data_IF_443207834761
#
_entry.id   IF_443207834761
#
_cell.length_a   1.000
_cell.length_b   1.000
_cell.length_c   1.000
_cell.angle_alpha   90.00
_cell.angle_beta   90.00
_cell.angle_gamma   90.00
#
_symmetry.space_group_name_H-M   'P 1'
#
loop_
_entity.id
_entity.type
_entity.pdbx_description
1 polymer ?
#
# COMPACT_ATOMS: atom_id res chain seq x y z
N UNK A 1 27.02 -12.19 -1.26
CA UNK A 1 25.96 -12.47 -0.26
C UNK A 1 24.73 -11.86 -0.31
N UNK A 2 23.49 -12.17 -0.36
CA UNK A 2 22.68 -11.33 -1.18
C UNK A 2 21.66 -10.65 0.22
N UNK A 3 21.86 -9.15 0.51
CA UNK A 3 20.79 -8.77 2.13
C UNK A 3 19.67 -7.85 1.32
N UNK A 4 18.60 -8.31 2.27
CA UNK A 4 17.41 -7.57 2.14
C UNK A 4 17.37 -6.74 3.50
N UNK A 5 16.59 -5.59 3.33
CA UNK A 5 16.29 -4.88 4.58
C UNK A 5 14.53 -4.22 4.29
N UNK A 6 14.36 -5.50 5.45
CA UNK A 6 12.85 -4.96 5.77
C UNK A 6 12.69 -4.08 6.88
N UNK A 7 12.17 -2.80 6.65
CA UNK A 7 11.48 -1.79 7.31
C UNK A 7 9.97 -2.21 7.77
N UNK A 8 9.80 -1.74 9.08
CA UNK A 8 8.14 -2.18 9.50
C UNK A 8 8.60 -3.85 9.69
N UNK A 9 9.78 -4.55 9.51
CA UNK A 9 9.34 -6.27 9.64
C UNK A 9 9.01 -6.64 11.25
N UNK A 10 8.60 -5.85 12.40
CA UNK A 10 8.12 -6.79 13.18
C UNK A 10 6.96 -6.66 13.55
N UNK A 11 6.01 -5.29 11.85
CA UNK A 11 4.33 -5.43 12.04
C UNK A 11 4.19 -6.68 11.72
N UNK A 12 2.61 -6.51 10.83
CA UNK A 12 1.65 -7.10 10.47
C UNK A 12 2.04 -8.03 9.18
N UNK A 13 2.44 -6.60 8.31
CA UNK A 13 2.69 -7.02 7.13
C UNK A 13 4.34 -7.44 6.99
N UNK A 14 4.85 -6.92 7.57
CA UNK A 14 6.41 -6.81 7.64
C UNK A 14 6.62 -8.29 7.87
N UNK A 15 6.42 -9.22 8.91
CA UNK A 15 6.34 -9.98 9.96
C UNK A 15 6.27 -11.45 9.22
N UNK A 16 5.30 -11.38 8.02
CA UNK A 16 4.43 -12.11 6.82
C UNK A 16 5.77 -12.28 5.64
N UNK A 17 5.98 -11.14 5.09
CA UNK A 17 7.10 -10.59 4.00
C UNK A 17 8.31 -11.41 4.55
N UNK A 18 9.10 -11.13 5.58
CA UNK A 18 10.39 -11.83 6.43
C UNK A 18 10.07 -13.30 6.40
N UNK A 19 9.22 -13.48 6.88
CA UNK A 19 8.99 -15.11 7.09
C UNK A 19 9.01 -15.86 5.57
N UNK A 20 8.44 -15.42 4.31
CA UNK A 20 8.75 -15.68 3.30
C UNK A 20 9.63 -15.05 2.18
N UNK A 21 10.23 -14.23 2.74
CA UNK A 21 11.74 -14.08 1.91
C UNK A 21 13.14 -15.15 2.78
N UNK A 22 12.75 -15.48 4.05
CA UNK A 22 13.31 -16.11 5.22
C UNK A 22 13.64 -17.59 4.52
N UNK A 23 12.11 -18.31 3.84
CA UNK A 23 11.76 -19.53 3.26
C UNK A 23 11.89 -18.87 2.03
N UNK A 24 12.08 -18.39 0.79
CA UNK A 24 12.16 -18.32 -0.40
C UNK A 24 13.96 -18.68 -1.07
N UNK A 25 14.54 -18.73 -0.33
CA UNK A 25 16.23 -18.55 0.02
C UNK A 25 16.97 -17.48 -1.54
N UNK A 26 16.12 -16.83 -1.74
CA UNK A 26 16.74 -15.58 -2.72
C UNK A 26 17.69 -15.02 -1.49
N UNK A 27 17.26 -14.97 -0.16
CA UNK A 27 18.42 -13.73 0.28
C UNK A 27 19.26 -14.06 1.17
N UNK A 28 20.24 -14.35 1.63
CA UNK A 28 21.16 -14.77 2.65
C UNK A 28 21.00 -14.16 3.60
N UNK A 29 20.87 -13.34 3.90
CA UNK A 29 20.73 -12.03 5.33
C UNK A 29 19.64 -11.09 4.99
N UNK A 30 18.67 -11.25 6.05
CA UNK A 30 17.61 -10.31 6.49
C UNK A 30 17.63 -9.34 7.33
N UNK A 31 17.36 -8.32 7.39
CA UNK A 31 17.57 -7.10 8.32
C UNK A 31 16.15 -7.28 8.53
N UNK A 32 15.66 -7.26 10.02
CA UNK A 32 14.49 -6.92 10.10
C UNK A 32 14.72 -5.56 10.59
N UNK A 33 13.98 -4.26 10.18
CA UNK A 33 14.06 -2.72 11.10
C UNK A 33 13.24 -2.03 11.87
N UNK A 34 12.61 -2.12 12.77
CA UNK A 34 11.63 -1.82 13.00
C UNK A 34 11.94 -0.77 14.50
N UNK A 35 10.71 0.14 14.88
CA UNK A 35 11.22 0.67 16.19
C UNK A 35 10.66 0.05 16.94
N UNK A 36 9.90 -1.06 17.34
CA UNK A 36 9.73 -2.03 18.15
C UNK A 36 10.59 -3.06 18.13
N UNK A 37 11.93 -3.12 18.98
CA UNK A 37 12.95 -4.16 19.02
C UNK A 37 12.39 -5.51 20.05
N UNK A 38 11.20 -5.08 20.35
CA UNK A 38 10.93 -6.75 20.67
C UNK A 38 9.86 -7.40 20.13
N UNK A 39 9.12 -6.82 19.27
CA UNK A 39 8.16 -7.44 18.02
C UNK A 39 9.41 -7.71 16.97
N UNK A 40 10.49 -6.61 16.50
CA UNK A 40 11.61 -7.60 15.66
C UNK A 40 12.48 -8.72 16.05
N UNK A 41 12.62 -8.83 17.82
CA UNK A 41 13.33 -9.70 18.23
C UNK A 41 12.50 -10.93 17.69
N UNK A 42 11.50 -10.79 18.40
CA UNK A 42 10.68 -12.12 18.47
C UNK A 42 10.38 -13.31 16.70
N UNK A 43 10.87 -11.97 15.97
CA UNK A 43 10.40 -12.68 14.82
C UNK A 43 12.20 -12.81 13.82
N UNK A 44 13.29 -13.03 14.52
CA UNK A 44 14.19 -13.72 14.58
C UNK A 44 14.44 -15.33 14.72
N UNK A 45 13.65 -15.46 16.04
CA UNK A 45 13.22 -16.63 16.44
C UNK A 45 12.72 -17.80 15.54
N UNK A 46 12.15 -17.28 15.06
CA UNK A 46 11.42 -18.13 14.19
C UNK A 46 11.53 -18.09 12.83
N UNK A 47 13.10 -17.52 12.49
CA UNK A 47 13.10 -18.09 10.89
C UNK A 47 14.22 -19.05 10.63
N UNK A 48 13.55 -19.70 9.72
CA UNK A 48 14.57 -21.03 9.19
C UNK A 48 15.24 -20.37 7.55
N UNK A 49 16.08 -20.75 7.54
CA UNK A 49 16.74 -20.88 6.51
C UNK A 49 17.70 -19.85 5.85
N UNK A 50 17.65 -18.26 7.10
CA UNK A 50 18.51 -17.20 6.48
C UNK A 50 19.18 -16.79 7.91
N UNK A 51 20.17 -15.97 7.50
CA UNK A 51 20.62 -15.26 8.72
C UNK A 51 20.04 -14.22 8.94
N UNK A 52 19.09 -14.01 9.90
CA UNK A 52 18.34 -12.87 10.10
C UNK A 52 18.86 -12.13 11.41
N UNK A 53 18.65 -11.25 11.16
CA UNK A 53 19.27 -9.51 12.45
C UNK A 53 18.07 -8.73 12.70
N UNK A 54 18.11 -8.48 13.27
CA UNK A 54 17.25 -6.72 14.21
C UNK A 54 17.78 -5.47 14.00
N UNK A 55 17.43 -4.55 14.04
CA UNK A 55 18.00 -3.65 14.16
C UNK A 55 17.07 -2.01 14.50
N UNK A 56 17.25 -1.29 15.68
CA UNK A 56 16.32 -0.24 15.66
C UNK A 56 16.74 0.47 14.80
N UNK A 57 15.42 1.23 14.29
CA UNK A 57 15.10 2.39 12.90
C UNK A 57 13.89 3.19 12.86
N UNK A 58 14.02 4.42 12.85
CA UNK A 58 12.72 5.17 12.92
C UNK A 58 12.81 6.16 11.04
N UNK A 59 11.74 5.62 10.97
CA UNK A 59 11.28 6.35 9.84
C UNK A 59 11.03 7.80 9.36
N UNK A 60 11.25 8.37 10.89
CA UNK A 60 11.24 9.73 10.76
C UNK A 60 12.61 10.35 10.73
N UNK A 61 13.62 9.34 11.02
CA UNK A 61 15.29 10.17 10.81
C UNK A 61 15.43 9.25 9.38
N UNK A 62 16.05 10.11 8.84
CA UNK A 62 16.74 9.87 7.13
C UNK A 62 18.14 9.26 7.62
N UNK A 63 18.89 9.47 8.55
CA UNK A 63 20.03 8.87 9.12
C UNK A 63 20.03 7.05 10.11
N UNK A 64 18.71 7.39 10.48
CA UNK A 64 18.44 6.28 10.85
C UNK A 64 17.87 5.46 10.04
N UNK A 65 17.11 5.63 8.57
CA UNK A 65 17.01 5.19 7.36
C UNK A 65 18.09 4.65 6.99
N UNK A 66 19.54 5.56 6.80
CA UNK A 66 20.61 5.04 6.31
C UNK A 66 21.27 3.89 6.90
N UNK A 67 21.59 4.16 7.68
CA UNK A 67 22.14 3.18 9.00
C UNK A 67 21.10 1.85 8.48
N UNK A 68 19.99 1.42 9.02
CA UNK A 68 19.37 0.35 8.70
C UNK A 68 19.34 -0.31 7.36
N UNK A 69 19.68 0.45 6.50
CA UNK A 69 19.51 -0.25 5.16
C UNK A 69 20.97 -0.32 4.56
N UNK A 70 22.10 0.13 4.87
CA UNK A 70 23.62 0.02 4.57
C UNK A 70 24.02 -1.43 4.70
N UNK A 71 24.20 -1.61 3.40
CA UNK A 71 24.84 -2.73 2.59
C UNK A 71 24.03 -3.80 1.90
N UNK A 72 22.41 -3.24 2.32
CA UNK A 72 21.60 -4.12 1.32
C UNK A 72 21.10 -3.95 -0.09
N UNK A 73 20.87 -4.79 -0.90
CA UNK A 73 20.71 -4.48 -2.19
C UNK A 73 19.82 -3.91 -2.38
N UNK A 74 18.39 -4.75 -1.72
CA UNK A 74 16.98 -4.12 -1.91
C UNK A 74 16.37 -3.75 -0.26
N UNK A 75 15.58 -2.88 -0.32
CA UNK A 75 14.67 -2.52 0.71
C UNK A 75 13.41 -3.13 0.70
N UNK A 76 12.32 -3.63 1.12
CA UNK A 76 11.28 -3.56 1.12
C UNK A 76 10.44 -3.09 2.53
N UNK A 77 10.09 -1.83 1.98
CA UNK A 77 9.32 -1.00 3.22
C UNK A 77 7.77 -1.86 3.08
N UNK A 78 7.54 -1.89 4.65
CA UNK A 78 6.18 -2.02 4.92
C UNK A 78 5.74 -1.38 6.02
N UNK A 79 6.28 -0.36 6.18
CA UNK A 79 5.80 1.25 7.63
C UNK A 79 4.48 1.97 6.95
N UNK A 80 3.39 1.94 7.53
CA UNK A 80 2.99 2.27 7.14
C UNK A 80 2.71 3.65 8.66
N UNK A 81 1.88 4.54 8.70
CA UNK A 81 0.91 4.94 7.05
C UNK A 81 2.02 5.41 6.29
N UNK A 82 1.56 4.95 5.17
CA UNK A 82 2.42 5.44 3.75
C UNK A 82 2.41 7.06 3.65
N UNK A 83 1.31 7.46 3.68
CA UNK A 83 1.34 9.08 3.61
C UNK A 83 2.23 9.77 4.23
N UNK A 84 2.93 9.11 5.44
CA UNK A 84 3.40 10.06 6.43
C UNK A 84 4.62 9.59 6.26
N UNK A 85 5.38 8.23 5.84
CA UNK A 85 6.65 8.35 5.88
C UNK A 85 7.06 7.80 4.54
N UNK A 86 6.20 7.24 3.79
CA UNK A 86 6.71 6.90 2.27
C UNK A 86 7.78 7.74 1.45
N UNK A 87 6.96 8.51 1.58
CA UNK A 87 8.12 9.61 0.86
C UNK A 87 9.81 9.95 1.05
N UNK A 88 10.04 10.48 2.53
CA UNK A 88 11.36 10.82 3.62
C UNK A 88 11.72 8.99 3.09
N UNK A 89 11.55 7.83 3.25
CA UNK A 89 11.82 6.69 2.53
C UNK A 89 12.50 6.58 1.72
N UNK A 90 11.57 6.38 0.83
CA UNK A 90 12.00 6.06 -0.49
C UNK A 90 13.26 7.41 -1.15
N UNK A 91 12.51 8.47 -0.16
CA UNK A 91 13.69 9.75 -1.18
C UNK A 91 15.33 9.15 -0.39
N UNK A 92 15.32 8.73 0.47
CA UNK A 92 16.43 8.43 1.64
C UNK A 92 17.07 7.36 1.00
N UNK A 93 16.09 6.08 0.35
CA UNK A 93 16.92 5.18 -0.08
C UNK A 93 17.11 5.04 -1.64
N UNK A 94 16.86 6.17 -2.46
CA UNK A 94 17.33 6.29 -4.10
C UNK A 94 18.58 6.92 -3.65
N UNK A 95 18.44 7.98 -2.39
CA UNK A 95 19.80 8.86 -1.96
C UNK A 95 21.14 7.85 -1.87
N UNK A 96 20.32 6.51 -0.85
CA UNK A 96 21.88 5.64 -0.53
C UNK A 96 21.75 4.93 -2.31
N UNK A 97 21.98 5.10 -3.32
CA UNK A 97 21.64 4.25 -4.26
C UNK A 97 20.90 2.46 -4.27
N UNK A 98 20.31 2.16 -3.36
CA UNK A 98 19.29 1.04 -3.02
C UNK A 98 18.22 1.07 -3.61
N UNK A 99 18.08 -0.13 -4.71
CA UNK A 99 16.64 -0.57 -5.18
C UNK A 99 16.13 -0.81 -3.67
N UNK A 100 14.54 -0.54 -4.46
CA UNK A 100 13.18 -0.23 -3.35
C UNK A 100 11.95 -1.19 -3.69
N UNK A 101 11.06 -1.49 -2.48
CA UNK A 101 9.93 -2.22 -3.24
C UNK A 101 8.91 -1.97 -2.25
N UNK A 102 7.70 -1.63 -1.94
CA UNK A 102 7.29 -1.16 -0.92
C UNK A 102 5.42 -2.05 -1.29
N UNK A 103 4.60 -1.76 -0.15
CA UNK A 103 3.21 -2.31 -0.14
C UNK A 103 2.49 -1.06 0.00
N UNK A 104 2.55 0.25 -0.57
CA UNK A 104 1.45 1.20 -0.18
C UNK A 104 0.54 1.58 -1.28
N UNK A 105 -0.37 1.57 0.15
CA UNK A 105 -1.74 1.62 -0.14
C UNK A 105 -2.27 2.90 -0.40
N UNK A 106 -1.68 3.99 0.33
CA UNK A 106 -2.25 5.83 0.33
C UNK A 106 -2.18 6.14 -1.15
N UNK A 107 -3.09 6.43 -1.65
CA UNK A 107 -3.14 7.09 -3.26
C UNK A 107 -2.37 8.68 -3.19
N UNK A 108 -2.52 9.79 -2.42
CA UNK A 108 -1.85 10.68 -2.26
C UNK A 108 0.04 10.37 -1.75
N UNK A 109 0.12 9.57 -0.95
CA UNK A 109 1.48 8.89 -1.03
C UNK A 109 2.01 8.25 -2.54
N UNK A 110 0.98 7.69 -2.77
CA UNK A 110 1.65 6.92 -4.51
C UNK A 110 2.09 8.20 -5.72
N UNK A 111 1.23 9.54 -5.41
CA UNK A 111 1.56 10.31 -6.41
C UNK A 111 3.05 11.30 -5.89
N UNK A 112 3.00 11.16 -4.55
CA UNK A 112 4.39 11.77 -4.02
C UNK A 112 5.47 11.14 -4.65
N UNK A 113 5.37 9.86 -4.65
CA UNK A 113 6.39 8.29 -4.50
C UNK A 113 6.70 8.62 -6.40
N UNK A 114 5.56 8.44 -6.93
CA UNK A 114 5.90 8.49 -8.55
C UNK A 114 6.60 9.87 -9.56
N UNK A 115 6.23 10.97 -8.49
CA UNK A 115 7.18 12.17 -8.94
C UNK A 115 8.16 11.88 -8.52
N UNK A 116 8.90 10.75 -7.75
CA UNK A 116 10.12 11.07 -7.75
C UNK A 116 11.06 9.87 -8.48
N UNK A 117 10.49 9.50 -10.12
CA UNK A 117 10.73 8.61 -10.74
C UNK A 117 12.04 8.99 -11.80
N UNK A 118 12.39 10.19 -11.97
CA UNK A 118 13.16 10.86 -12.16
C UNK A 118 14.60 10.83 -11.26
N UNK A 119 14.49 11.31 -10.39
CA UNK A 119 15.73 10.60 -9.09
C UNK A 119 15.98 9.94 -9.17
N UNK A 120 15.19 8.52 -9.32
CA UNK A 120 15.23 6.78 -8.94
C UNK A 120 16.54 6.80 -10.70
N UNK A 121 15.67 7.45 -11.52
CA UNK A 121 16.50 6.83 -12.73
C UNK A 121 17.65 7.82 -12.71
N UNK A 122 17.89 9.00 -12.41
CA UNK A 122 19.31 9.33 -12.55
C UNK A 122 20.14 8.54 -11.19
N UNK A 123 19.52 7.98 -10.26
CA UNK A 123 20.35 7.57 -9.32
C UNK A 123 20.75 5.96 -9.36
N UNK A 124 20.10 5.63 -10.70
CA UNK A 124 20.70 3.92 -11.04
C UNK A 124 19.42 2.95 -10.17
N UNK A 125 18.14 3.66 -9.59
CA UNK A 125 17.58 2.55 -8.15
C UNK A 125 16.36 2.26 -9.44
N UNK A 126 15.92 1.03 -8.92
CA UNK A 126 15.22 0.75 -9.65
C UNK A 126 13.95 0.83 -8.27
N UNK A 127 12.95 1.57 -8.47
CA UNK A 127 11.63 1.69 -7.38
C UNK A 127 10.48 1.13 -7.79
N UNK A 128 9.85 -0.25 -6.89
CA UNK A 128 8.74 -1.09 -7.26
C UNK A 128 7.36 -0.33 -6.05
N UNK A 129 6.84 -0.04 -6.61
CA UNK A 129 5.92 0.99 -5.29
C UNK A 129 4.69 -0.19 -5.24
N UNK A 130 3.35 0.13 -4.27
CA UNK A 130 2.18 -0.64 -4.18
C UNK A 130 2.24 -2.48 -4.51
N UNK A 131 3.60 -2.98 -3.73
CA UNK A 131 3.26 -4.52 -4.31
C UNK A 131 3.01 -5.68 -3.49
N UNK A 132 1.26 -4.90 -3.30
CA UNK A 132 0.51 -5.85 -2.24
C UNK A 132 -0.92 -6.64 -2.81
N UNK A 133 -1.67 -6.75 -2.36
CA UNK A 133 -2.78 -7.17 -3.26
C UNK A 133 -3.93 -6.31 -3.85
N UNK A 134 -3.99 -5.13 -3.51
CA UNK A 134 -4.67 -4.22 -3.99
C UNK A 134 -4.14 -2.99 -3.14
N UNK A 135 -3.26 -1.84 -3.82
CA UNK A 135 -2.36 -1.85 -5.75
C UNK A 135 -1.49 -3.55 -5.18
N UNK A 136 -0.86 -3.53 -6.80
CA UNK A 136 0.07 -5.06 -6.58
C UNK A 136 -0.92 -5.78 -7.62
N UNK A 137 -1.03 -7.01 -6.46
CA UNK A 137 -1.93 -8.37 -7.88
C UNK A 137 -3.16 -7.69 -8.42
N UNK A 138 -4.23 -6.51 -8.00
CA UNK A 138 -4.56 -6.45 -9.26
C UNK A 138 -4.02 -5.39 -10.22
N UNK A 139 -3.24 -5.23 -10.19
CA UNK A 139 -2.35 -3.75 -11.51
C UNK A 139 -1.74 -5.24 -12.09
N UNK A 140 -1.05 -6.20 -11.53
CA UNK A 140 -0.80 -7.26 -12.44
C UNK A 140 -1.68 -8.42 -13.09
N UNK A 141 -3.16 -8.48 -12.64
CA UNK A 141 -4.11 -9.16 -13.36
C UNK A 141 -4.66 -8.22 -13.97
N UNK A 142 -4.91 -6.79 -14.17
CA UNK A 142 -5.18 -6.44 -15.40
C UNK A 142 -4.41 -6.01 -16.38
N UNK A 143 -2.72 -5.51 -16.02
CA UNK A 143 -1.86 -5.80 -17.64
C UNK A 143 -1.91 -7.13 -17.86
N UNK A 144 -2.15 -8.17 -17.08
CA UNK A 144 -2.32 -9.71 -18.11
C UNK A 144 -3.75 -9.59 -18.96
N UNK A 145 -4.98 -9.47 -18.57
CA UNK A 145 -5.88 -9.70 -19.34
C UNK A 145 -5.60 -8.37 -20.57
N UNK A 146 -5.27 -7.21 -20.46
CA UNK A 146 -4.83 -6.59 -20.82
C UNK A 146 -3.93 -6.99 -22.02
N UNK A 147 -3.05 -7.62 -21.51
CA UNK A 147 -1.67 -8.37 -23.12
C UNK A 147 -2.20 -9.26 -23.13
N UNK A 148 -2.97 -10.48 -23.11
CA UNK A 148 -3.09 -11.80 -23.32
C UNK A 148 -4.31 -12.52 -23.46
N UNK A 149 -5.10 -11.29 -23.17
CA UNK A 149 -6.85 -11.65 -23.37
C UNK A 149 -7.92 -10.95 -24.03
N UNK A 150 -7.53 -9.81 -24.03
CA UNK A 150 -8.32 -8.57 -24.76
C UNK A 150 -7.25 -7.59 -25.96
N UNK A 151 -8.42 -7.18 -26.86
CA UNK A 151 -7.93 -6.54 -27.99
C UNK A 151 -7.88 -5.03 -27.58
N UNK A 152 -8.72 -4.56 -26.87
CA UNK A 152 -8.82 -3.39 -26.18
C UNK A 152 -9.50 -3.20 -24.87
N UNK A 153 -8.92 -2.32 -23.93
CA UNK A 153 -9.00 -2.02 -22.71
C UNK A 153 -9.90 -1.01 -22.67
N UNK A 154 -11.03 -0.60 -22.51
CA UNK A 154 -12.29 0.13 -22.23
C UNK A 154 -12.45 1.03 -21.30
N UNK A 155 -12.65 -0.39 -20.25
CA UNK A 155 -13.08 0.58 -18.57
C UNK A 155 -12.21 -1.07 -17.86
N UNK A 156 -12.05 -0.40 -16.35
CA UNK A 156 -11.35 -1.46 -15.27
C UNK A 156 -11.98 -1.34 -14.27
N UNK A 157 -13.31 -1.97 -13.87
CA UNK A 157 -13.43 -1.50 -12.68
C UNK A 157 -13.14 -2.63 -11.15
N UNK A 158 -12.50 -2.40 -10.23
CA UNK A 158 -11.86 -2.72 -9.14
C UNK A 158 -12.95 -3.46 -8.39
N UNK A 159 -13.51 -4.37 -8.14
CA UNK A 159 -14.16 -4.46 -6.45
C UNK A 159 -13.71 -5.29 -5.72
N UNK A 160 -13.54 -4.92 -4.25
CA UNK A 160 -12.83 -5.42 -3.11
C UNK A 160 -13.87 -5.82 -2.07
N UNK A 161 -13.80 -6.60 -1.69
CA UNK A 161 -14.93 -6.64 -0.09
C UNK A 161 -13.62 -7.64 0.94
N UNK A 162 -12.68 -6.35 1.64
CA UNK A 162 -12.01 -7.06 2.80
C UNK A 162 -12.22 -7.08 4.42
N UNK A 163 -12.04 -7.47 4.92
CA UNK A 163 -12.20 -7.95 6.62
C UNK A 163 -12.32 -9.01 7.37
N UNK A 164 -12.46 -8.99 8.53
CA UNK A 164 -12.31 -9.92 9.78
C UNK A 164 -11.98 -10.53 10.23
N UNK A 165 -9.82 -10.01 9.44
CA UNK A 165 -8.67 -10.21 10.50
C UNK A 165 -9.33 -10.18 11.77
N UNK A 166 -8.27 -10.94 12.34
CA UNK A 166 -8.36 -11.27 13.72
C UNK A 166 -7.53 -9.67 14.42
N UNK A 167 -6.67 -9.39 13.70
CA UNK A 167 -5.72 -7.97 14.18
C UNK A 167 -5.18 -7.53 13.18
N UNK A 168 -5.87 -5.61 13.36
CA UNK A 168 -5.67 -4.83 12.38
C UNK A 168 -4.52 -4.21 12.56
N UNK A 169 -3.15 -3.62 11.73
CA UNK A 169 -2.75 -2.97 12.37
C UNK A 169 -3.04 -1.23 12.30
N UNK A 170 -2.59 -0.49 13.70
CA UNK A 170 -2.76 0.98 13.67
C UNK A 170 -2.76 1.78 12.37
N UNK A 171 -1.92 1.34 11.57
CA UNK A 171 -1.97 2.24 10.38
C UNK A 171 -2.93 2.03 9.41
N UNK A 172 -2.83 0.84 9.15
CA UNK A 172 -4.33 0.38 8.34
C UNK A 172 -5.86 1.19 9.04
N UNK A 173 -5.79 1.40 10.21
CA UNK A 173 -7.02 2.36 10.52
C UNK A 173 -7.05 3.79 10.09
N UNK A 174 -5.64 4.33 10.49
CA UNK A 174 -4.92 5.26 10.15
C UNK A 174 -5.15 5.81 8.76
N UNK A 175 -4.63 4.86 7.39
CA UNK A 175 -5.12 4.67 6.25
C UNK A 175 -6.34 5.10 5.47
N UNK A 176 -7.13 3.95 6.35
CA UNK A 176 -8.87 4.29 6.00
C UNK A 176 -9.16 5.55 6.26
N UNK A 177 -9.17 5.98 7.79
CA UNK A 177 -9.55 7.66 7.87
C UNK A 177 -9.33 8.83 7.19
N UNK A 178 -8.28 8.28 6.93
CA UNK A 178 -7.22 9.45 5.96
C UNK A 178 -7.62 9.43 4.84
N UNK A 179 -7.92 8.41 4.01
CA UNK A 179 -8.27 8.31 2.71
C UNK A 179 -9.85 8.97 2.48
N UNK A 180 -10.60 8.39 3.33
CA UNK A 180 -12.37 8.63 3.62
C UNK A 180 -12.02 10.29 3.36
N UNK A 181 -11.44 10.74 4.38
CA UNK A 181 -11.82 12.05 4.54
C UNK A 181 -11.19 13.02 3.25
N UNK A 182 -10.37 12.12 2.38
CA UNK A 182 -9.84 13.26 0.93
C UNK A 182 -10.95 13.05 0.24
N UNK A 183 -10.73 14.47 -1.19
CA UNK A 183 -11.43 13.50 -2.52
C UNK A 183 -10.74 12.16 -3.20
N UNK A 184 -11.61 11.40 -3.48
CA UNK A 184 -11.19 10.11 -4.16
C UNK A 184 -11.01 10.16 -5.36
N UNK A 185 -9.80 10.49 -6.29
CA UNK A 185 -9.54 9.93 -7.85
C UNK A 185 -10.20 8.99 -8.18
N UNK A 186 -10.52 9.42 -9.16
CA UNK A 186 -11.34 8.14 -10.23
C UNK A 186 -10.71 8.33 -11.64
N UNK A 187 -10.87 7.86 -12.11
CA UNK A 187 -10.64 8.07 -13.99
C UNK A 187 -11.59 7.82 -14.58
N UNK A 188 -12.94 9.07 -14.97
CA UNK A 188 -13.85 8.98 -15.48
C UNK A 188 -14.20 9.77 -17.11
N UNK A 189 -14.51 8.93 -18.01
CA UNK A 189 -14.86 9.48 -18.93
C UNK A 189 -13.47 9.64 -19.93
N UNK A 190 -12.48 8.85 -19.25
CA UNK A 190 -11.01 9.97 -20.40
C UNK A 190 -10.48 10.35 -19.42
N UNK A 191 -10.96 11.12 -18.51
CA UNK A 191 -10.16 11.99 -17.46
C UNK A 191 -10.12 11.62 -16.11
N UNK A 192 -9.39 12.25 -15.71
CA UNK A 192 -9.05 12.14 -13.97
C UNK A 192 -10.44 12.77 -13.16
N UNK A 193 -11.08 12.74 -12.36
CA UNK A 193 -11.77 13.34 -11.35
C UNK A 193 -11.82 12.67 -10.01
N UNK A 194 -12.04 13.84 -9.37
CA UNK A 194 -12.26 13.51 -8.16
C UNK A 194 -13.94 13.93 -7.47
N UNK A 195 -13.89 12.46 -6.93
CA UNK A 195 -15.38 12.48 -6.25
C UNK A 195 -15.16 12.27 -4.58
N UNK A 196 -16.42 12.71 -4.12
CA UNK A 196 -16.42 13.14 -2.39
C UNK A 196 -17.36 12.08 -2.18
N UNK A 197 -17.32 11.23 -1.15
CA UNK A 197 -17.52 9.47 -0.72
C UNK A 197 -19.03 10.20 -0.26
N UNK A 198 -19.05 11.16 0.54
CA UNK A 198 -20.53 11.43 0.87
C UNK A 198 -21.52 12.52 0.05
N UNK A 199 -20.68 13.23 -1.05
CA UNK A 199 -21.21 13.68 -1.79
C UNK A 199 -21.87 13.52 -2.98
N UNK A 200 -23.10 14.00 -3.78
CA UNK A 200 -23.69 13.14 -5.05
C UNK A 200 -22.56 12.52 -5.93
N UNK A 201 -21.69 12.92 -6.10
CA UNK A 201 -19.95 12.43 -7.23
C UNK A 201 -19.96 11.22 -6.34
N UNK A 202 -19.72 10.41 -4.85
CA UNK A 202 -19.57 9.43 -4.48
C UNK A 202 -20.51 8.05 -4.46
N UNK A 203 -21.73 9.01 -4.01
CA UNK A 203 -23.02 8.38 -4.40
C UNK A 203 -23.30 7.74 -5.52
N UNK A 204 -23.11 8.22 -6.30
CA UNK A 204 -23.38 8.06 -8.10
C UNK A 204 -22.35 6.59 -8.08
N UNK A 205 -21.57 6.24 -7.60
CA UNK A 205 -20.81 5.45 -7.64
C UNK A 205 -21.06 3.96 -6.67
N UNK A 206 -22.41 4.31 -5.69
CA UNK A 206 -22.28 3.42 -5.28
C UNK A 206 -23.28 1.94 -6.02
N UNK A 207 -22.92 0.72 -5.53
CA UNK A 207 -23.66 -0.51 -6.16
C UNK A 207 -23.92 -1.38 -5.59
N UNK A 208 -24.57 -2.39 -5.75
CA UNK A 208 -24.82 -3.82 -5.03
C UNK A 208 -24.03 -4.59 -6.02
N UNK A 209 -22.97 -5.21 -5.10
CA UNK A 209 -22.10 -6.18 -5.83
C UNK A 209 -22.04 -7.56 -5.20
N UNK A 210 -22.02 -8.52 -6.16
CA UNK A 210 -22.15 -9.67 -5.59
C UNK A 210 -20.86 -10.48 -5.45
N UNK A 211 -20.44 -10.71 -4.22
CA UNK A 211 -19.11 -11.32 -4.30
C UNK A 211 -19.22 -13.14 -4.08
N UNK A 212 -17.94 -13.75 -4.73
CA UNK A 212 -18.25 -15.27 -5.11
C UNK A 212 -17.86 -15.86 -3.77
N UNK A 213 -19.04 -16.52 -3.27
CA UNK A 213 -18.79 -17.47 -1.84
C UNK A 213 -18.78 -16.26 -0.39
N UNK A 214 -19.30 -15.24 -0.65
CA UNK A 214 -19.29 -13.69 0.55
C UNK A 214 -20.50 -13.03 0.67
N UNK A 215 -21.19 -13.48 -0.12
CA UNK A 215 -22.60 -12.39 -0.46
C UNK A 215 -22.38 -11.09 -1.17
N UNK A 216 -23.95 -10.74 -1.06
CA UNK A 216 -24.21 -9.54 -2.07
C UNK A 216 -24.08 -8.13 -0.89
N UNK A 217 -23.40 -7.31 -1.02
CA UNK A 217 -23.28 -5.99 -0.42
C UNK A 217 -22.93 -4.81 -1.45
N UNK A 218 -23.27 -3.57 -0.65
CA UNK A 218 -23.11 -2.63 -1.31
C UNK A 218 -21.66 -1.93 -1.36
N UNK A 219 -21.35 -1.83 -2.24
CA UNK A 219 -19.69 -0.55 -2.37
C UNK A 219 -20.09 0.49 -2.87
N UNK A 220 -18.53 1.56 -2.30
CA UNK A 220 -18.97 2.83 -2.15
C UNK A 220 -17.31 3.06 -3.19
N UNK A 221 -17.01 3.93 -3.40
CA UNK A 221 -16.07 4.72 -3.86
C UNK A 221 -15.26 4.31 -2.89
N UNK A 222 -13.98 3.91 -3.41
CA UNK A 222 -13.03 3.13 -2.22
C UNK A 222 -11.55 4.22 -3.06
N UNK A 223 -10.83 4.76 -1.70
CA UNK A 223 -9.69 5.02 -2.07
C UNK A 223 -8.22 4.52 -2.09
N UNK A 224 -7.66 4.31 -3.23
CA UNK A 224 -6.90 3.14 -4.14
C UNK A 224 -6.02 3.80 -5.05
N UNK A 225 -4.79 3.40 -5.21
CA UNK A 225 -3.79 3.95 -5.93
C UNK A 225 -4.16 3.60 -7.51
N UNK A 226 -5.02 2.24 -7.76
CA UNK A 226 -5.06 1.98 -9.31
C UNK A 226 -5.92 2.99 -9.79
N UNK A 227 -6.98 3.64 -9.27
CA UNK A 227 -7.12 4.33 -10.17
C UNK A 227 -6.41 5.70 -10.63
N UNK A 228 -5.40 6.14 -10.13
CA UNK A 228 -4.02 6.70 -10.58
C UNK A 228 -3.29 6.26 -11.87
N UNK A 229 -2.89 4.74 -11.19
CA UNK A 229 -1.77 4.04 -11.59
C UNK A 229 -1.90 3.58 -12.94
N UNK A 230 -3.01 2.94 -13.15
CA UNK A 230 -3.90 2.10 -14.24
C UNK A 230 -4.08 3.16 -15.75
N UNK A 231 -4.52 3.95 -15.72
CA UNK A 231 -4.60 4.74 -16.37
C UNK A 231 -3.45 5.28 -17.36
N UNK A 232 -2.48 6.02 -16.36
CA UNK A 232 -0.87 6.29 -16.77
C UNK A 232 -0.72 4.98 -18.06
N UNK A 233 -0.84 3.79 -17.20
CA UNK A 233 0.12 2.58 -18.46
C UNK A 233 -0.75 1.82 -19.39
N UNK A 234 -2.24 2.21 -19.20
CA UNK A 234 -3.57 1.31 -19.87
C UNK A 234 -3.59 1.96 -21.29
N UNK A 235 -3.60 2.25 -22.77
CA UNK A 235 -3.69 3.09 -23.99
C UNK A 235 -5.20 2.69 -24.02
N UNK A 236 -5.90 4.08 -24.14
CA UNK A 236 -7.06 3.98 -24.74
C UNK A 236 -8.31 4.03 -23.60
N UNK A 237 -7.89 3.34 -22.38
CA UNK A 237 -8.60 2.98 -20.92
C UNK A 237 -9.51 4.50 -20.82
N UNK A 238 -11.04 4.28 -20.68
CA UNK A 238 -12.07 5.44 -20.30
C UNK A 238 -12.51 5.22 -19.14
N UNK A 239 -12.55 4.41 -18.28
CA UNK A 239 -12.64 4.54 -16.96
C UNK A 239 -11.82 3.42 -16.17
N UNK A 240 -11.68 4.05 -15.05
CA UNK A 240 -10.91 2.90 -14.22
C UNK A 240 -11.59 3.34 -12.46
N UNK A 241 -11.79 2.51 -11.59
CA UNK A 241 -12.69 2.49 -10.70
C UNK A 241 -12.10 1.66 -9.87
N UNK A 242 -12.43 2.35 -8.47
CA UNK A 242 -12.10 1.14 -7.53
C UNK A 242 -13.47 1.33 -6.08
N UNK A 243 -13.90 0.04 -6.52
CA UNK A 243 -15.32 0.18 -5.58
C UNK A 243 -15.21 -1.03 -4.14
N UNK A 244 -15.35 -0.65 -3.26
CA UNK A 244 -15.54 -1.67 -2.03
C UNK A 244 -16.15 -1.34 -0.54
N UNK A 245 -15.80 -2.33 0.22
CA UNK A 245 -15.86 -2.44 1.52
C UNK A 245 -15.52 -2.83 2.45
N UNK A 246 -15.54 -2.41 3.93
CA UNK A 246 -14.58 -3.59 4.81
C UNK A 246 -15.81 -4.32 5.69
N UNK A 247 -15.59 -5.27 5.72
CA UNK A 247 -16.52 -6.42 6.49
C UNK A 247 -16.01 -6.62 8.04
N UNK A 248 -16.70 -6.22 9.01
CA UNK A 248 -18.51 -6.30 8.71
C UNK A 248 -19.06 -5.05 8.01
N UNK A 249 -20.47 -4.72 7.62
CA UNK A 249 -20.22 -3.12 6.84
C UNK A 249 -20.92 -2.57 8.14
N UNK A 250 -20.98 -2.63 9.10
CA UNK A 250 -21.11 -2.10 10.47
C UNK A 250 -19.81 -1.35 11.16
N UNK A 251 -19.13 -2.01 10.35
CA UNK A 251 -17.59 -1.45 11.19
C UNK A 251 -17.24 -0.25 9.75
N UNK A 252 -17.81 -0.90 8.41
CA UNK A 252 -17.84 0.08 7.48
C UNK A 252 -18.46 1.56 7.48
N UNK A 253 -19.59 1.37 8.71
CA UNK A 253 -20.29 2.76 9.03
C UNK A 253 -19.79 3.29 10.01
N UNK A 254 -19.21 2.89 11.14
CA UNK A 254 -18.17 3.58 11.98
C UNK A 254 -16.81 4.86 11.42
N UNK A 255 -16.86 3.58 10.36
CA UNK A 255 -15.24 4.74 9.61
C UNK A 255 -16.19 5.96 9.34
N UNK A 256 -17.11 5.06 8.39
CA UNK A 256 -17.90 6.39 7.49
C UNK A 256 -18.07 7.24 8.54
N UNK A 257 -19.26 7.50 9.59
CA UNK A 257 -19.36 8.20 11.04
C UNK A 257 -18.53 8.82 11.46
N UNK A 258 -17.21 8.29 11.71
CA UNK A 258 -15.90 8.67 13.04
C UNK A 258 -15.46 9.93 11.53
N UNK A 259 -15.54 9.75 10.43
CA UNK A 259 -14.84 10.89 9.55
C UNK A 259 -16.19 11.94 8.92
N UNK A 260 -17.10 12.10 9.10
CA UNK A 260 -18.50 12.58 8.59
C UNK A 260 -18.79 13.29 10.13
N UNK A 261 -18.73 13.00 11.43
CA UNK A 261 -17.94 13.64 12.45
C UNK A 261 -16.83 14.56 12.55
N UNK A 262 -16.37 14.53 11.86
CA UNK A 262 -14.52 15.23 11.45
C UNK A 262 -13.91 14.64 12.78
N UNK A 263 -13.85 13.59 13.36
CA UNK A 263 -13.56 12.80 14.33
C UNK A 263 -12.05 11.78 13.39
N UNK A 264 -11.27 12.84 12.87
CA UNK A 264 -10.39 12.28 12.01
C UNK A 264 -8.80 12.62 12.67
N UNK A 265 -8.86 12.97 13.56
CA UNK A 265 -6.84 13.91 14.56
C UNK A 265 -7.01 12.79 15.14
N UNK A 266 -5.54 12.23 15.06
CA UNK A 266 -4.16 11.49 15.73
C UNK A 266 -4.56 11.69 16.99
N UNK A 267 -4.79 13.08 17.71
CA UNK A 267 -4.54 13.02 19.09
C UNK A 267 -5.33 12.37 19.61
N UNK A 268 -5.66 12.38 21.26
CA UNK A 268 -6.42 11.76 22.06
C UNK A 268 -7.33 12.47 22.38
N UNK A 269 -8.93 12.20 21.97
CA UNK A 269 -10.03 12.88 22.84
C UNK A 269 -10.31 12.87 24.19
N UNK A 270 -10.02 14.01 24.67
CA UNK A 270 -10.07 13.90 26.13
C UNK A 270 -11.59 14.09 26.57
#
# INVERSE_FOLDING_TARGET
>A
MSRVTVLGGGGAVGSIARKTLASSGVFSDIVVADIDMAAASKTIKEAKGANVTAVEFSAESPESIRKAINGSEVVLNCVGPFYKYGPTILKTVIEAGTNYVDVCDDFDATEALLAMDEKAKKAGVSALIGMGSSPGVANVLVRFCADSLLDEVESVDIYHAHGGEKIEGAAVVKHRIHSMKMGIPMFLNGQFTTVNLFEDSGKALEEETQFQNVGTYRVYAYPHPETITLPHYLKGVKRVTNLGLVLPPAYAELIKDTVRLGVTDEEPIE
#
